data_IF_269728950070
#
_entry.id   IF_269728950070
#
_cell.length_a   1.000
_cell.length_b   1.000
_cell.length_c   1.000
_cell.angle_alpha   90.00
_cell.angle_beta   90.00
_cell.angle_gamma   90.00
#
_symmetry.space_group_name_H-M   'P 1'
#
loop_
_entity.id
_entity.type
_entity.pdbx_description
1 polymer ?
#
# COMPACT_ATOMS: atom_id res chain seq x y z
N UNK A 1 -23.53 -8.81 7.01
CA UNK A 1 -21.77 -8.35 6.56
C UNK A 1 -21.42 -6.82 7.36
N UNK A 2 -20.97 -6.53 8.31
CA UNK A 2 -20.75 -5.17 9.04
C UNK A 2 -19.57 -4.83 8.28
N UNK A 3 -19.94 -3.78 8.13
CA UNK A 3 -19.38 -2.76 7.11
C UNK A 3 -18.32 -2.27 7.29
N UNK A 4 -16.48 -2.40 7.69
CA UNK A 4 -15.88 -1.49 8.11
C UNK A 4 -15.66 -0.28 7.90
N UNK A 5 -16.14 0.71 8.55
CA UNK A 5 -16.26 1.72 7.73
C UNK A 5 -14.85 2.84 8.22
N UNK A 6 -13.94 2.58 6.83
CA UNK A 6 -12.55 3.55 7.14
C UNK A 6 -13.16 5.28 7.04
N UNK A 7 -12.73 6.25 7.54
CA UNK A 7 -12.87 7.33 6.93
C UNK A 7 -11.68 7.87 6.76
N UNK A 8 -11.62 7.82 5.03
CA UNK A 8 -10.50 8.69 4.28
C UNK A 8 -9.76 7.89 3.15
N UNK A 9 -9.16 8.54 2.15
CA UNK A 9 -8.26 8.19 1.07
C UNK A 9 -7.61 7.16 1.90
N UNK A 10 -6.97 6.12 0.61
CA UNK A 10 -6.02 5.12 0.92
C UNK A 10 -5.08 5.10 0.25
N UNK A 11 -3.67 5.76 0.05
CA UNK A 11 -2.88 5.47 -1.30
C UNK A 11 -1.64 4.22 -1.08
N UNK A 12 -2.13 3.82 -1.90
CA UNK A 12 -1.23 1.97 -1.85
C UNK A 12 -0.16 2.78 -3.14
N UNK A 13 1.30 2.17 -3.31
CA UNK A 13 1.78 2.02 -3.72
C UNK A 13 2.25 0.46 -3.86
N UNK A 14 1.82 -0.41 -4.90
CA UNK A 14 2.25 -1.65 -5.26
C UNK A 14 2.94 -2.11 -6.26
N UNK A 15 3.99 -2.89 -5.59
CA UNK A 15 4.78 -3.64 -6.34
C UNK A 15 4.23 -5.05 -7.36
N UNK A 16 3.26 -4.92 -6.75
CA UNK A 16 2.54 -6.14 -7.53
C UNK A 16 1.47 -5.86 -8.76
N UNK A 17 1.57 -7.09 -9.82
CA UNK A 17 0.69 -6.64 -10.78
C UNK A 17 -0.91 -6.21 -10.68
N UNK A 18 -0.79 -5.22 -11.10
CA UNK A 18 -2.82 -5.17 -11.41
C UNK A 18 -3.80 -5.80 -11.08
N UNK A 19 -3.61 -6.28 -12.89
CA UNK A 19 -4.29 -8.06 -12.88
C UNK A 19 -4.09 -8.62 -12.41
N UNK A 20 -3.72 -9.34 -10.93
CA UNK A 20 -3.39 -10.13 -9.79
C UNK A 20 -3.93 -9.68 -8.80
N UNK A 21 -3.86 -8.14 -7.91
CA UNK A 21 -4.22 -7.58 -6.66
C UNK A 21 -5.20 -6.32 -7.09
N UNK A 22 -5.61 -5.78 -7.92
CA UNK A 22 -6.73 -4.57 -8.33
C UNK A 22 -7.89 -5.16 -7.92
N UNK A 23 -8.72 -6.73 -8.55
CA UNK A 23 -9.49 -7.00 -7.57
C UNK A 23 -9.98 -6.82 -6.43
N UNK A 24 -8.96 -6.98 -5.62
CA UNK A 24 -8.57 -7.56 -4.49
C UNK A 24 -8.79 -6.28 -3.70
N UNK A 25 -8.40 -5.33 -4.08
CA UNK A 25 -8.65 -4.00 -3.75
C UNK A 25 -9.62 -3.22 -3.73
N UNK A 26 -9.99 -3.27 -5.15
CA UNK A 26 -11.80 -2.83 -5.77
C UNK A 26 -12.37 -3.34 -4.76
N UNK A 27 -12.23 -4.58 -4.54
CA UNK A 27 -13.60 -5.27 -2.99
C UNK A 27 -13.13 -5.02 -2.17
N UNK A 28 -12.13 -4.55 -1.10
CA UNK A 28 -11.76 -4.17 -0.07
C UNK A 28 -12.32 -2.46 -0.08
N UNK A 29 -12.37 -1.83 -1.51
CA UNK A 29 -12.64 -0.53 -1.38
C UNK A 29 -14.62 -0.49 -1.20
N UNK A 30 -15.21 -1.29 -2.50
CA UNK A 30 -16.77 -1.68 -1.64
C UNK A 30 -16.98 -2.16 -0.67
N UNK A 31 -16.09 -3.04 0.04
CA UNK A 31 -16.90 -3.22 1.57
C UNK A 31 -16.54 -2.54 2.77
N UNK A 32 -15.37 -1.57 2.75
CA UNK A 32 -14.78 -1.02 3.81
C UNK A 32 -15.46 0.81 3.61
N UNK A 33 -15.98 1.05 2.59
CA UNK A 33 -16.14 2.62 1.66
C UNK A 33 -14.80 3.76 1.53
N UNK A 34 -13.93 3.13 1.82
CA UNK A 34 -12.71 3.80 1.10
C UNK A 34 -12.26 3.79 0.17
N UNK A 35 -11.73 5.18 -0.37
CA UNK A 35 -11.37 5.50 -1.44
C UNK A 35 -9.73 5.07 -1.64
N UNK A 36 -9.43 3.99 -2.60
CA UNK A 36 -8.46 3.38 -2.46
C UNK A 36 -7.80 4.26 -3.94
N UNK A 37 -6.54 5.09 -3.65
CA UNK A 37 -5.44 5.17 -5.10
C UNK A 37 -4.16 4.68 -5.34
N UNK A 38 -4.25 3.77 -6.11
CA UNK A 38 -2.97 2.77 -6.36
C UNK A 38 -2.09 3.16 -7.44
N UNK A 39 -0.98 3.30 -7.18
CA UNK A 39 0.17 3.56 -7.81
C UNK A 39 1.08 2.46 -8.15
N UNK A 40 1.10 1.63 -9.22
CA UNK A 40 1.76 0.33 -9.44
C UNK A 40 2.52 0.95 -10.48
N UNK A 41 4.17 -0.46 -9.65
CA UNK A 41 5.06 -0.77 -10.40
C UNK A 41 5.61 -1.76 -10.39
N UNK A 42 6.89 -1.75 -10.86
CA UNK A 42 8.11 -2.56 -9.75
C UNK A 42 8.73 -2.43 -8.41
N UNK A 43 9.04 -3.78 -7.62
CA UNK A 43 8.98 -3.22 -6.81
C UNK A 43 9.48 -2.55 -5.81
N UNK A 44 11.32 -2.44 -6.89
CA UNK A 44 12.60 -1.48 -7.06
C UNK A 44 12.28 -0.35 -6.80
N UNK A 45 10.95 -0.16 -8.14
CA UNK A 45 10.80 1.16 -8.96
C UNK A 45 10.10 1.87 -7.60
N UNK A 46 8.67 1.29 -7.23
CA UNK A 46 7.82 2.07 -6.22
C UNK A 46 8.68 2.62 -4.53
N UNK A 47 9.64 1.17 -4.55
CA UNK A 47 10.35 2.04 -3.41
C UNK A 47 11.68 2.50 -3.47
N UNK A 48 12.16 2.72 -4.61
CA UNK A 48 13.00 4.06 -5.07
C UNK A 48 12.27 5.35 -5.40
N UNK A 49 10.98 5.63 -5.67
CA UNK A 49 10.16 6.34 -5.43
C UNK A 49 9.88 7.08 -3.84
N UNK A 50 9.38 5.71 -2.42
CA UNK A 50 9.02 5.98 -1.33
C UNK A 50 10.36 6.48 -0.69
N UNK A 51 11.97 6.36 -1.28
CA UNK A 51 12.77 6.73 -0.91
C UNK A 51 13.46 8.34 -1.56
N UNK A 52 12.81 8.45 -2.46
CA UNK A 52 12.96 9.85 -2.86
C UNK A 52 11.71 10.88 -1.62
N UNK A 53 10.62 10.64 -1.44
CA UNK A 53 9.63 10.97 -0.91
C UNK A 53 9.75 11.25 0.46
N UNK A 54 10.86 10.25 1.11
CA UNK A 54 10.79 10.55 2.69
C UNK A 54 9.79 10.57 3.19
N UNK A 55 10.22 11.14 4.10
CA UNK A 55 8.54 11.57 4.81
C UNK A 55 7.68 12.13 4.53
N UNK A 56 7.63 12.94 3.32
CA UNK A 56 6.63 13.62 2.68
C UNK A 56 5.89 12.75 1.13
N UNK A 57 6.19 11.18 1.68
CA UNK A 57 5.42 10.18 0.59
C UNK A 57 3.78 10.28 1.04
N UNK A 58 3.23 10.15 0.28
CA UNK A 58 1.74 10.28 -0.09
C UNK A 58 1.57 8.83 0.28
N UNK A 59 1.88 7.57 0.20
CA UNK A 59 1.73 6.35 0.22
C UNK A 59 1.27 5.94 1.88
N UNK A 60 0.37 5.45 2.33
CA UNK A 60 -0.24 4.76 3.41
C UNK A 60 0.09 3.27 3.58
N UNK A 61 0.61 2.75 2.20
CA UNK A 61 0.76 1.31 2.00
C UNK A 61 1.78 0.97 0.73
N UNK A 62 2.54 0.55 1.23
CA UNK A 62 3.47 -0.20 0.69
C UNK A 62 3.62 -2.06 0.15
N UNK A 63 3.00 -2.30 -0.60
CA UNK A 63 2.53 -3.25 -1.37
C UNK A 63 4.01 -4.36 -1.99
N UNK A 64 4.48 -4.82 -1.32
CA UNK A 64 5.66 -5.08 -2.49
C UNK A 64 5.77 -6.54 -3.27
N UNK A 65 6.49 -6.95 -3.72
CA UNK A 65 6.20 -8.15 -4.61
C UNK A 65 7.10 -9.20 -3.90
N UNK A 66 8.24 -8.71 -3.58
CA UNK A 66 9.38 -9.48 -3.16
C UNK A 66 9.50 -8.96 -1.83
N UNK A 67 10.46 -9.72 -0.80
CA UNK A 67 11.11 -8.88 0.29
C UNK A 67 12.67 -8.17 0.30
N UNK A 68 12.87 -8.39 -0.90
CA UNK A 68 14.49 -7.08 -1.34
C UNK A 68 13.93 -6.09 -1.40
N UNK A 69 12.91 -5.59 -1.91
CA UNK A 69 12.53 -4.27 -2.19
C UNK A 69 11.68 -3.66 -1.02
N UNK A 70 11.61 -4.65 -0.35
CA UNK A 70 10.66 -4.39 1.23
C UNK A 70 11.66 -4.12 2.12
N UNK A 71 12.63 -4.50 2.21
CA UNK A 71 13.97 -4.24 3.51
C UNK A 71 14.36 -2.96 3.04
N UNK A 72 14.74 -2.52 1.64
CA UNK A 72 14.78 -1.18 1.40
C UNK A 72 14.52 0.44 1.89
N UNK A 73 13.20 0.10 2.36
CA UNK A 73 12.43 1.29 3.32
C UNK A 73 12.04 0.92 4.13
N UNK A 74 12.94 -0.16 4.97
CA UNK A 74 12.27 -0.57 6.19
C UNK A 74 12.89 0.63 7.12
N UNK A 75 13.32 1.63 7.49
CA UNK A 75 13.11 2.26 8.28
C UNK A 75 12.66 3.45 8.10
N UNK A 76 11.36 3.51 6.72
CA UNK A 76 10.21 4.42 6.70
C UNK A 76 9.06 3.76 6.85
N UNK A 77 9.31 2.73 7.63
CA UNK A 77 8.03 1.87 7.90
C UNK A 77 7.93 1.93 9.11
N UNK A 78 6.24 2.22 9.56
CA UNK A 78 5.84 2.39 10.93
C UNK A 78 5.06 1.24 11.58
N UNK A 79 5.94 0.33 12.63
CA UNK A 79 5.35 -0.98 12.96
C UNK A 79 3.52 -0.51 13.31
N UNK A 80 3.18 -1.78 13.21
CA UNK A 80 1.37 -1.93 12.99
C UNK A 80 1.32 -2.35 14.72
N UNK A 81 0.61 -1.57 15.27
CA UNK A 81 0.73 -1.68 16.92
C UNK A 81 -0.90 -2.76 16.90
N UNK A 82 -0.48 -3.71 16.44
CA UNK A 82 -1.72 -4.85 17.10
C UNK A 82 -1.02 -5.87 17.41
N UNK A 83 -1.41 -5.86 18.69
CA UNK A 83 -1.62 -7.69 19.46
C UNK A 83 -1.31 -8.58 18.40
N UNK A 84 -0.68 -9.83 18.03
CA UNK A 84 -0.82 -10.89 17.69
C UNK A 84 -0.86 -11.74 17.97
#
# INVERSE_FOLDING_TARGET
MEKIKGTGDLVVYSGRSEKLVGPIIEQFASVSGIDVKVKYGKTAAMAATILEEGENSPADLFFAQDPGGLSVVGDLLTPISGEF
#
